data_IF_361123182506
#
_entry.id   IF_361123182506
#
_cell.length_a   1.000
_cell.length_b   1.000
_cell.length_c   1.000
_cell.angle_alpha   90.00
_cell.angle_beta   90.00
_cell.angle_gamma   90.00
#
_symmetry.space_group_name_H-M   'P 1'
#
loop_
_entity.id
_entity.type
_entity.pdbx_description
1 polymer ?
#
# COMPACT_ATOMS: atom_id res chain seq x y z
N UNK A 1 -13.86 -22.86 0.21
CA UNK A 1 -11.93 -23.96 0.51
C UNK A 1 -11.37 -22.50 1.06
N UNK A 2 -10.22 -22.12 2.00
CA UNK A 2 -9.57 -20.92 2.39
C UNK A 2 -8.59 -20.94 1.10
N UNK A 3 -8.29 -19.97 0.92
CA UNK A 3 -6.74 -19.72 -0.27
C UNK A 3 -5.62 -19.24 0.74
N UNK A 4 -4.53 -19.52 0.00
CA UNK A 4 -3.15 -20.08 0.80
C UNK A 4 -2.81 -18.39 1.57
N UNK A 5 -3.24 -17.39 0.77
CA UNK A 5 -3.54 -16.07 1.39
C UNK A 5 -4.11 -15.73 2.73
N UNK A 6 -5.56 -16.11 2.98
CA UNK A 6 -6.05 -16.84 4.19
C UNK A 6 -5.72 -17.30 5.33
N UNK A 7 -5.04 -18.07 5.44
CA UNK A 7 -4.46 -19.41 5.48
C UNK A 7 -3.18 -18.86 6.44
N UNK A 8 -2.42 -17.87 5.66
CA UNK A 8 -0.84 -16.92 6.09
C UNK A 8 -1.62 -16.32 6.83
N UNK A 9 -2.47 -15.41 6.41
CA UNK A 9 -3.01 -14.04 6.97
C UNK A 9 -3.48 -14.58 8.61
N UNK A 10 -4.37 -15.83 8.83
CA UNK A 10 -5.12 -16.65 10.24
C UNK A 10 -3.72 -17.10 10.98
N UNK A 11 -2.68 -17.30 10.33
CA UNK A 11 -1.74 -17.96 10.93
C UNK A 11 -0.78 -16.77 11.63
N UNK A 12 -0.67 -15.70 11.03
CA UNK A 12 -0.34 -14.57 11.22
C UNK A 12 -0.83 -13.55 12.54
N UNK A 13 -2.34 -13.53 12.27
CA UNK A 13 -2.96 -13.48 13.66
C UNK A 13 -2.83 -14.29 14.99
N UNK A 14 -2.50 -15.51 14.46
CA UNK A 14 -2.15 -17.03 15.72
C UNK A 14 -0.98 -16.55 16.28
N UNK A 15 0.49 -14.86 15.52
CA UNK A 15 1.53 -14.86 16.63
C UNK A 15 2.66 -15.59 15.15
N UNK A 16 2.15 -16.21 13.95
CA UNK A 16 3.24 -16.61 13.55
C UNK A 16 3.79 -15.45 12.95
N UNK A 17 5.54 -15.28 12.35
CA UNK A 17 6.20 -14.41 11.60
C UNK A 17 5.62 -14.20 10.10
N UNK A 18 5.05 -13.14 9.86
CA UNK A 18 4.97 -12.49 8.77
C UNK A 18 5.63 -12.40 7.76
N UNK A 19 7.17 -12.03 8.02
CA UNK A 19 8.25 -12.57 6.80
C UNK A 19 8.22 -13.92 6.75
N UNK A 20 7.44 -15.48 7.17
CA UNK A 20 8.47 -16.28 7.50
C UNK A 20 7.02 -16.68 6.36
N UNK A 21 5.18 -16.65 6.55
CA UNK A 21 4.43 -16.66 6.45
C UNK A 21 4.63 -15.96 4.87
N UNK A 22 4.51 -14.95 4.36
CA UNK A 22 5.25 -14.26 3.40
C UNK A 22 5.96 -15.20 2.16
N UNK A 23 7.02 -15.57 2.84
CA UNK A 23 8.08 -16.91 2.14
C UNK A 23 7.27 -17.96 1.53
N UNK A 24 6.86 -18.27 2.16
CA UNK A 24 5.72 -19.62 2.13
C UNK A 24 4.96 -19.44 0.76
N UNK A 25 4.39 -18.07 0.82
CA UNK A 25 3.38 -17.61 -0.26
C UNK A 25 4.40 -17.45 -1.83
N UNK A 26 5.20 -16.77 -1.51
CA UNK A 26 6.14 -16.37 -2.88
C UNK A 26 6.79 -17.58 -3.47
N UNK A 27 7.14 -18.44 -2.69
CA UNK A 27 7.64 -20.27 -3.06
C UNK A 27 6.21 -20.41 -3.38
N UNK A 28 5.03 -20.23 -3.49
CA UNK A 28 3.66 -20.94 -4.29
C UNK A 28 4.05 -20.35 -5.60
N UNK A 29 4.23 -19.17 -5.41
CA UNK A 29 3.97 -18.44 -6.95
C UNK A 29 4.48 -18.61 -7.98
N UNK A 30 3.97 -18.76 -8.71
CA UNK A 30 4.73 -19.37 -10.52
C UNK A 30 6.17 -18.00 -11.02
N UNK A 31 7.09 -18.38 -11.59
CA UNK A 31 7.96 -17.16 -11.95
C UNK A 31 7.76 -15.97 -12.66
N UNK A 32 6.06 -15.71 -13.41
CA UNK A 32 5.17 -15.10 -14.02
C UNK A 32 4.22 -14.14 -12.82
N UNK A 33 4.07 -15.02 -11.87
CA UNK A 33 3.32 -14.20 -10.66
C UNK A 33 4.47 -13.42 -10.26
N UNK A 34 5.17 -14.03 -9.85
CA UNK A 34 6.73 -13.53 -9.04
C UNK A 34 7.27 -11.71 -10.01
N UNK A 35 7.21 -11.87 -11.20
CA UNK A 35 7.69 -10.86 -12.48
C UNK A 35 6.56 -10.17 -11.78
N UNK A 36 5.28 -10.35 -12.44
CA UNK A 36 3.90 -9.26 -11.83
C UNK A 36 4.15 -8.70 -10.72
N UNK A 37 4.24 -9.11 -9.27
CA UNK A 37 5.19 -8.66 -8.40
C UNK A 37 6.12 -7.73 -8.25
N UNK A 38 6.99 -7.57 -9.64
CA UNK A 38 8.16 -6.73 -9.34
C UNK A 38 7.54 -5.37 -10.47
N UNK A 39 6.73 -5.37 -10.87
CA UNK A 39 6.07 -4.54 -11.98
C UNK A 39 4.53 -3.46 -11.52
N UNK A 40 4.37 -2.51 -12.00
CA UNK A 40 3.03 -2.27 -11.76
C UNK A 40 2.02 -2.61 -12.74
N UNK A 41 0.93 -2.71 -11.74
CA UNK A 41 -0.30 -3.62 -12.81
C UNK A 41 -1.28 -2.83 -13.37
N UNK A 42 -0.52 -1.89 -14.27
CA UNK A 42 -1.04 -1.23 -15.28
C UNK A 42 -0.18 -1.34 -16.50
N UNK A 43 -0.86 -1.25 -17.74
CA UNK A 43 0.19 -1.13 -18.71
C UNK A 43 0.65 0.27 -18.66
N UNK A 44 1.96 1.17 -19.42
CA UNK A 44 2.27 2.21 -18.86
C UNK A 44 1.49 3.31 -20.05
N UNK A 45 1.31 3.11 -21.06
CA UNK A 45 0.53 3.91 -22.03
C UNK A 45 -0.86 4.09 -21.05
N UNK A 46 -1.63 3.31 -20.73
CA UNK A 46 -2.88 3.36 -19.89
C UNK A 46 -2.92 4.13 -18.79
N UNK A 47 -1.72 3.54 -17.74
CA UNK A 47 -1.48 4.65 -16.48
C UNK A 47 -1.25 6.06 -16.85
N UNK A 48 -0.36 6.10 -17.73
CA UNK A 48 -0.18 7.43 -18.67
C UNK A 48 -1.85 8.35 -18.40
N UNK A 49 -2.03 8.05 -19.66
CA UNK A 49 -3.78 8.27 -19.73
C UNK A 49 -4.37 8.53 -18.40
N UNK A 50 -4.24 7.36 -17.41
CA UNK A 50 -4.97 7.47 -16.11
C UNK A 50 -4.25 8.51 -15.07
N UNK A 51 -3.11 9.00 -15.25
CA UNK A 51 -2.29 9.71 -14.48
C UNK A 51 -3.21 11.21 -15.06
N UNK A 52 -3.31 11.36 -16.52
CA UNK A 52 -3.24 12.67 -16.98
C UNK A 52 -4.75 12.93 -16.94
N UNK A 53 -5.67 12.56 -17.00
CA UNK A 53 -7.69 12.44 -16.71
C UNK A 53 -7.66 12.65 -15.24
N UNK A 54 -6.72 12.65 -14.17
CA UNK A 54 -6.91 13.25 -12.98
C UNK A 54 -7.18 11.79 -12.06
N UNK A 55 -6.93 10.26 -12.61
CA UNK A 55 -7.42 9.19 -12.12
C UNK A 55 -6.45 8.62 -10.82
N UNK A 56 -4.58 9.72 -10.58
CA UNK A 56 -3.94 9.84 -9.89
C UNK A 56 -4.31 10.19 -8.55
N UNK A 57 -5.37 10.88 -8.42
CA UNK A 57 -6.15 11.67 -6.86
C UNK A 57 -7.54 11.11 -6.65
N UNK A 58 -8.01 9.90 -7.37
CA UNK A 58 -9.29 9.23 -7.31
C UNK A 58 -9.09 8.05 -6.58
N UNK A 59 -7.76 6.89 -6.87
CA UNK A 59 -7.62 5.78 -6.24
C UNK A 59 -6.64 5.62 -6.12
N UNK A 60 -5.98 4.16 -5.02
CA UNK A 60 -4.46 3.75 -4.44
C UNK A 60 -4.15 3.44 -5.89
N UNK A 61 -2.93 3.23 -6.68
CA UNK A 61 -2.02 3.00 -7.62
C UNK A 61 -2.15 0.62 -6.45
N UNK A 62 -2.66 0.14 -7.80
CA UNK A 62 -2.33 -1.47 -7.43
C UNK A 62 -1.44 -2.22 -7.80
N UNK A 63 -0.71 -2.85 -7.15
CA UNK A 63 0.40 -3.82 -7.39
C UNK A 63 0.13 -5.14 -7.01
N UNK A 64 1.42 -6.42 -7.52
CA UNK A 64 1.44 -7.45 -7.07
C UNK A 64 -0.46 -8.64 -6.49
N UNK A 65 -1.22 -8.01 -7.43
CA UNK A 65 -2.64 -8.97 -7.30
C UNK A 65 -2.15 -10.01 -7.68
N UNK A 66 -2.37 -11.42 -7.11
CA UNK A 66 -2.31 -12.82 -7.21
C UNK A 66 -3.56 -13.40 -6.76
N UNK A 67 -4.44 -13.82 -7.78
CA UNK A 67 -5.52 -14.17 -7.24
C UNK A 67 -6.13 -15.54 -7.04
N UNK A 68 -4.83 -16.57 -7.60
CA UNK A 68 -4.96 -18.15 -7.83
C UNK A 68 -4.60 -18.11 -6.09
N UNK A 69 -3.43 -17.52 -5.64
CA UNK A 69 -3.23 -17.69 -4.03
C UNK A 69 -4.54 -16.51 -2.95
N UNK A 70 -4.95 -16.14 -3.52
CA UNK A 70 -5.81 -15.15 -2.60
C UNK A 70 -5.23 -13.63 -2.15
N UNK A 71 -4.11 -13.36 -3.24
CA UNK A 71 -3.39 -12.22 -2.25
C UNK A 71 -4.06 -10.85 -3.37
N UNK A 72 -4.51 -9.82 -2.14
CA UNK A 72 -4.91 -8.79 -3.19
C UNK A 72 -4.51 -7.49 -3.15
N UNK A 73 -3.32 -7.80 -3.33
CA UNK A 73 -2.07 -7.02 -3.62
C UNK A 73 -1.89 -5.76 -3.04
N UNK A 74 -0.89 -4.85 -3.41
CA UNK A 74 -0.36 -3.88 -2.86
C UNK A 74 -1.53 -2.46 -3.12
N UNK A 75 -2.05 -1.55 -2.53
CA UNK A 75 -3.06 -0.28 -2.52
C UNK A 75 -1.89 0.75 -2.47
N UNK A 76 -1.25 1.11 -2.84
CA UNK A 76 -0.35 2.64 -2.79
C UNK A 76 -0.82 4.07 -3.05
N UNK A 77 -0.67 4.46 -1.99
CA UNK A 77 -0.83 6.60 -2.17
C UNK A 77 0.31 7.00 -1.79
N UNK A 78 0.83 7.76 -2.71
CA UNK A 78 2.08 9.14 -2.61
C UNK A 78 1.49 9.58 -1.62
N UNK A 79 2.50 10.88 -1.15
CA UNK A 79 2.35 11.92 -0.38
C UNK A 79 2.76 12.14 0.63
N UNK A 80 4.21 13.42 0.67
CA UNK A 80 4.95 14.21 1.80
C UNK A 80 4.28 14.51 1.99
N UNK A 81 2.97 15.10 2.30
CA UNK A 81 2.14 16.29 2.95
C UNK A 81 0.89 15.21 3.51
N UNK A 82 0.49 14.14 3.79
CA UNK A 82 -0.38 13.29 3.71
C UNK A 82 -1.30 13.01 2.58
N UNK A 83 -2.31 11.75 2.58
CA UNK A 83 -3.18 11.26 1.99
C UNK A 83 -3.69 12.14 0.70
N UNK A 84 -3.20 11.78 -0.49
CA UNK A 84 -3.45 12.39 -2.09
C UNK A 84 -4.78 12.42 -2.90
N UNK A 85 -5.28 10.77 -2.30
CA UNK A 85 -6.38 10.35 -3.23
C UNK A 85 -7.81 10.84 -2.11
N UNK A 86 -8.69 11.88 -3.16
CA UNK A 86 -9.80 11.80 -2.44
C UNK A 86 -9.41 13.42 -0.88
N UNK A 87 -10.78 13.20 -0.47
CA UNK A 87 -10.98 14.38 0.56
C UNK A 87 -9.97 13.76 1.67
N UNK A 88 -8.78 14.84 1.70
CA UNK A 88 -7.74 14.04 2.81
C UNK A 88 -6.94 15.31 3.25
N UNK A 89 -6.47 15.26 4.68
CA UNK A 89 -5.50 16.75 5.05
C UNK A 89 -4.21 16.87 4.89
N UNK A 90 -4.23 18.04 4.15
CA UNK A 90 -2.65 18.42 3.81
C UNK A 90 -1.99 19.70 5.25
N UNK A 91 -0.75 18.32 5.38
CA UNK A 91 -0.49 18.40 6.23
C UNK A 91 1.10 19.31 6.13
N UNK A 92 1.65 19.85 6.94
CA UNK A 92 2.86 20.82 6.52
C UNK A 92 4.04 19.88 5.76
N UNK A 93 4.58 20.57 5.34
CA UNK A 93 6.12 19.31 4.34
C UNK A 93 6.77 18.85 5.35
N UNK A 94 7.59 18.14 4.98
CA UNK A 94 8.39 17.17 6.16
C UNK A 94 9.03 18.32 6.78
N UNK A 95 10.13 18.95 6.16
CA UNK A 95 10.83 20.00 6.62
C UNK A 95 10.15 20.98 7.79
N UNK A 96 9.44 21.45 7.65
CA UNK A 96 8.18 22.20 8.76
C UNK A 96 8.48 21.59 9.90
N UNK A 97 8.02 20.04 9.68
CA UNK A 97 7.17 18.86 10.60
C UNK A 97 8.81 18.54 11.54
N UNK A 98 9.65 18.33 10.62
CA UNK A 98 10.95 18.57 11.51
C UNK A 98 11.63 19.01 12.01
N UNK A 99 11.44 21.04 11.85
CA UNK A 99 11.61 22.32 12.57
C UNK A 99 11.08 22.04 13.85
N UNK A 100 10.50 21.49 14.05
CA UNK A 100 9.85 21.38 15.36
C UNK A 100 10.24 20.67 16.54
N UNK A 101 11.48 19.56 15.91
CA UNK A 101 11.84 18.90 16.63
C UNK A 101 11.00 17.87 17.54
N UNK A 102 9.57 18.11 17.45
CA UNK A 102 8.76 16.95 18.49
C UNK A 102 8.71 15.62 17.56
N UNK A 103 9.37 14.53 18.41
CA UNK A 103 8.70 13.40 17.94
C UNK A 103 7.36 12.68 18.27
N UNK A 104 6.85 13.05 19.62
CA UNK A 104 5.65 12.85 19.65
C UNK A 104 4.30 13.85 18.63
N UNK A 105 4.87 14.93 18.87
CA UNK A 105 4.49 15.53 16.98
C UNK A 105 4.23 14.98 15.84
N UNK A 106 5.26 14.28 15.50
CA UNK A 106 5.47 13.46 14.20
C UNK A 106 4.46 12.65 14.44
N UNK A 107 4.78 11.10 14.95
CA UNK A 107 4.10 10.31 15.37
C UNK A 107 2.64 10.74 15.62
N UNK A 108 1.98 11.18 16.61
CA UNK A 108 0.67 11.85 15.75
C UNK A 108 0.15 12.38 14.67
N UNK A 109 0.78 13.13 13.77
CA UNK A 109 1.00 12.92 12.01
C UNK A 109 0.77 11.75 11.61
N UNK A 110 1.69 10.96 11.76
CA UNK A 110 1.74 9.54 11.12
C UNK A 110 0.46 8.53 11.22
N UNK A 111 0.32 8.84 12.59
CA UNK A 111 -1.40 8.54 13.21
C UNK A 111 -2.31 8.85 12.61
N UNK A 112 -2.60 10.22 12.12
CA UNK A 112 -3.78 10.48 11.75
C UNK A 112 -3.49 10.59 9.88
N UNK A 113 -2.11 10.41 9.64
CA UNK A 113 -2.05 10.24 8.29
C UNK A 113 -2.93 8.60 7.60
N UNK A 114 -2.65 7.86 8.98
CA UNK A 114 -2.21 6.22 8.67
C UNK A 114 -3.63 5.92 8.55
N UNK A 115 -4.82 6.54 9.34
CA UNK A 115 -6.30 6.43 9.48
C UNK A 115 -7.01 6.90 8.37
N UNK A 116 -6.64 8.11 7.60
CA UNK A 116 -6.82 8.20 6.25
C UNK A 116 -6.51 7.51 5.27
N UNK A 117 -5.85 7.05 5.22
CA UNK A 117 -5.05 5.93 4.49
C UNK A 117 -5.75 4.29 4.38
N UNK A 118 -6.37 4.54 5.35
CA UNK A 118 -7.05 3.24 6.03
C UNK A 118 -8.68 3.44 5.35
N UNK A 119 -9.30 4.80 5.55
CA UNK A 119 -10.43 5.24 4.83
C UNK A 119 -10.46 4.76 3.20
N UNK A 120 -9.50 5.57 2.45
CA UNK A 120 -8.98 5.52 0.53
C UNK A 120 -9.05 3.80 0.07
N UNK A 121 -8.79 3.45 0.96
CA UNK A 121 -8.44 1.59 0.77
C UNK A 121 -6.50 1.56 0.84
N UNK A 122 -5.68 2.71 1.02
CA UNK A 122 -4.18 2.27 0.71
C UNK A 122 -3.59 1.32 1.87
N UNK A 123 -2.60 0.48 1.58
CA UNK A 123 -1.98 -0.10 2.44
C UNK A 123 -0.52 -0.28 2.49
N UNK A 124 0.10 0.82 1.37
CA UNK A 124 1.29 1.19 1.43
C UNK A 124 1.18 2.95 0.74
N UNK A 125 2.35 3.19 1.85
CA UNK A 125 2.47 5.12 1.37
C UNK A 125 3.80 5.52 0.76
N UNK A 126 3.90 6.24 0.00
CA UNK A 126 5.03 7.14 0.16
C UNK A 126 5.14 8.33 -0.04
N UNK A 127 5.63 8.88 1.49
CA UNK A 127 5.53 10.30 2.27
C UNK A 127 6.26 10.05 3.11
#
# INVERSE_FOLDING_TARGET
MSTAYEMALANVKGGASARAEARVLVEQMTTEEKIHCLDGGVPTWEGLRDIGSGGYHHRPFRACHVPRLGIPGFHFSDGPRGVVVGAATAFPVSMARGASFDTDLEERIGDAIGRELRVVGADLYGG
#
